data_IF_457233710661
#
_entry.id   IF_457233710661
#
_cell.length_a   1.000
_cell.length_b   1.000
_cell.length_c   1.000
_cell.angle_alpha   90.00
_cell.angle_beta   90.00
_cell.angle_gamma   90.00
#
_symmetry.space_group_name_H-M   'P 1'
#
loop_
_entity.id
_entity.type
_entity.pdbx_description
1 polymer ?
#
# COMPACT_ATOMS: atom_id res chain seq x y z
N UNK A 1 12.44 -4.86 -11.12
CA UNK A 1 12.19 -3.54 -11.95
C UNK A 1 11.92 -1.91 -11.40
N UNK A 2 11.22 -1.60 -10.84
CA UNK A 2 10.64 -0.28 -10.08
C UNK A 2 11.74 0.10 -9.20
N UNK A 3 12.61 -1.41 -8.67
CA UNK A 3 13.25 -0.40 -7.80
C UNK A 3 14.75 -0.44 -8.11
N UNK A 4 15.46 -0.96 -8.77
CA UNK A 4 16.42 -0.86 -9.76
C UNK A 4 16.68 -0.88 -11.12
N UNK A 5 16.74 -1.58 -11.81
CA UNK A 5 16.60 -1.74 -13.18
C UNK A 5 16.00 -2.80 -14.27
N UNK A 6 15.84 -2.39 -15.38
CA UNK A 6 14.77 -3.60 -16.22
C UNK A 6 15.21 -4.79 -16.18
N UNK A 7 17.12 -4.57 -16.25
CA UNK A 7 17.43 -5.72 -16.24
C UNK A 7 17.60 -6.54 -14.88
N UNK A 8 17.55 -6.02 -13.84
CA UNK A 8 17.73 -6.48 -12.36
C UNK A 8 16.13 -7.47 -12.21
N UNK A 9 15.48 -6.56 -12.77
CA UNK A 9 14.07 -7.45 -12.54
C UNK A 9 13.69 -8.47 -13.39
N UNK A 10 14.55 -8.94 -14.97
CA UNK A 10 14.52 -9.74 -15.97
C UNK A 10 14.99 -10.72 -15.04
N UNK A 11 16.38 -10.50 -14.16
CA UNK A 11 16.85 -11.52 -13.57
C UNK A 11 16.09 -12.24 -12.48
N UNK A 12 15.52 -11.35 -12.00
CA UNK A 12 15.02 -12.19 -10.47
C UNK A 12 13.78 -12.74 -11.29
N UNK A 13 12.40 -12.49 -12.19
CA UNK A 13 11.78 -12.91 -12.92
C UNK A 13 12.04 -14.36 -13.50
N UNK A 14 13.27 -13.93 -14.29
CA UNK A 14 14.06 -15.65 -13.80
C UNK A 14 14.25 -16.70 -13.61
N UNK A 15 14.67 -16.31 -12.44
CA UNK A 15 15.20 -16.78 -10.92
C UNK A 15 14.00 -17.32 -10.03
N UNK A 16 13.14 -16.52 -10.00
CA UNK A 16 12.17 -16.56 -8.88
C UNK A 16 11.35 -18.20 -8.82
N UNK A 17 10.56 -18.34 -10.34
CA UNK A 17 10.43 -19.80 -10.24
C UNK A 17 11.08 -20.84 -10.22
N UNK A 18 12.29 -21.04 -9.96
CA UNK A 18 13.39 -21.95 -9.61
C UNK A 18 13.50 -22.16 -7.99
N UNK A 19 13.47 -21.01 -7.49
CA UNK A 19 13.47 -21.28 -6.36
C UNK A 19 12.72 -22.22 -5.50
N UNK A 20 13.45 -23.24 -4.31
CA UNK A 20 12.79 -24.35 -3.99
C UNK A 20 11.33 -23.78 -3.44
N UNK A 21 11.17 -23.08 -2.42
CA UNK A 21 9.85 -22.66 -1.86
C UNK A 21 8.73 -22.08 -3.04
N UNK A 22 9.67 -21.17 -3.90
CA UNK A 22 8.22 -21.07 -5.10
C UNK A 22 7.90 -22.14 -5.95
N UNK A 23 9.00 -23.08 -5.93
CA UNK A 23 8.40 -24.54 -6.93
C UNK A 23 7.19 -25.31 -5.80
N UNK A 24 8.12 -26.06 -4.31
CA UNK A 24 7.35 -26.30 -3.31
C UNK A 24 5.33 -25.96 -3.31
N UNK A 25 5.69 -24.64 -3.00
CA UNK A 25 4.17 -23.95 -3.15
C UNK A 25 2.94 -24.14 -4.13
N UNK A 26 4.00 -24.53 -5.52
CA UNK A 26 3.12 -23.68 -6.78
C UNK A 26 2.99 -24.96 -7.64
N UNK A 27 3.61 -26.17 -7.36
CA UNK A 27 3.39 -27.39 -7.96
C UNK A 27 1.68 -27.84 -8.64
N UNK A 28 1.79 -28.15 -9.98
CA UNK A 28 0.32 -28.53 -10.60
C UNK A 28 -0.12 -29.79 -9.46
N UNK A 29 -1.71 -29.63 -9.99
CA UNK A 29 -2.56 -29.87 -8.66
C UNK A 29 -2.10 -29.60 -6.97
N UNK A 30 -1.83 -28.59 -6.71
CA UNK A 30 -1.35 -28.44 -5.66
C UNK A 30 -2.14 -27.29 -5.21
N UNK A 31 -3.60 -27.45 -5.30
CA UNK A 31 -4.63 -26.39 -4.86
C UNK A 31 -4.19 -25.28 -3.98
N UNK A 32 -3.43 -24.96 -3.39
CA UNK A 32 -3.24 -23.85 -1.89
C UNK A 32 -2.79 -22.88 -1.85
N UNK A 33 -3.47 -22.11 -0.83
CA UNK A 33 -3.51 -20.38 -0.79
C UNK A 33 -2.15 -20.25 -1.05
N UNK A 34 -1.06 -20.60 -1.07
CA UNK A 34 0.16 -20.27 -0.78
C UNK A 34 0.98 -19.30 -1.56
N UNK A 35 1.00 -19.88 -2.91
CA UNK A 35 1.43 -19.19 -4.23
C UNK A 35 0.49 -18.32 -4.97
N UNK A 36 -0.90 -18.19 -4.13
CA UNK A 36 -1.59 -17.18 -4.61
C UNK A 36 -1.66 -16.23 -3.56
N UNK A 37 -1.66 -16.46 -2.14
CA UNK A 37 -1.24 -14.62 -1.39
C UNK A 37 0.30 -14.25 -1.69
N UNK A 38 0.79 -15.10 -2.22
CA UNK A 38 2.28 -14.59 -2.72
C UNK A 38 2.72 -13.77 -3.55
N UNK A 39 2.03 -13.73 -4.23
CA UNK A 39 1.58 -13.07 -5.65
C UNK A 39 0.89 -11.82 -5.33
N UNK A 40 -0.13 -11.59 -5.06
CA UNK A 40 -0.95 -10.99 -4.31
C UNK A 40 -0.11 -10.00 -3.54
N UNK A 41 0.72 -10.74 -2.55
CA UNK A 41 1.82 -9.65 -1.87
C UNK A 41 2.80 -8.15 -2.89
N UNK A 42 3.29 -9.59 -3.78
CA UNK A 42 4.35 -9.00 -5.26
C UNK A 42 3.47 -7.69 -5.32
N UNK A 43 2.38 -7.95 -5.92
CA UNK A 43 1.37 -7.08 -6.30
C UNK A 43 1.23 -5.86 -5.30
N UNK A 44 0.89 -5.83 -4.18
CA UNK A 44 0.51 -5.11 -3.45
C UNK A 44 2.16 -4.10 -3.30
N UNK A 45 3.17 -4.79 -2.99
CA UNK A 45 4.22 -4.23 -2.82
C UNK A 45 4.80 -2.98 -4.21
N UNK A 46 4.66 -3.90 -5.13
CA UNK A 46 4.51 -3.24 -7.00
C UNK A 46 3.76 -2.25 -6.90
N UNK A 47 2.40 -2.54 -6.73
CA UNK A 47 1.79 -1.06 -6.68
C UNK A 47 2.07 -0.16 -5.44
N UNK A 48 2.45 -0.24 -4.48
CA UNK A 48 2.55 0.78 -3.57
C UNK A 48 3.94 1.44 -3.64
N UNK A 49 4.80 0.74 -4.71
CA UNK A 49 5.94 1.62 -4.79
C UNK A 49 5.43 2.45 -6.18
N UNK A 50 5.10 2.07 -6.68
CA UNK A 50 4.17 2.92 -8.03
C UNK A 50 3.85 3.82 -7.47
N UNK A 51 2.80 3.84 -6.22
CA UNK A 51 1.94 4.99 -5.73
C UNK A 51 3.15 6.08 -5.41
N UNK A 52 4.45 6.00 -4.41
CA UNK A 52 5.37 5.99 -3.78
C UNK A 52 5.80 7.29 -4.97
N UNK A 53 6.35 6.50 -6.28
CA UNK A 53 6.81 6.85 -7.07
C UNK A 53 6.14 8.24 -7.86
N UNK A 54 5.00 8.09 -8.37
CA UNK A 54 3.75 8.75 -8.43
C UNK A 54 3.44 10.06 -7.93
N UNK A 55 3.56 9.71 -6.45
CA UNK A 55 2.91 10.74 -5.64
C UNK A 55 3.97 11.82 -5.86
N UNK A 56 4.18 13.13 -6.06
CA UNK A 56 5.12 14.14 -6.54
C UNK A 56 5.55 14.91 -5.37
N UNK A 57 6.32 16.00 -5.47
CA UNK A 57 6.98 16.73 -4.21
C UNK A 57 6.05 17.61 -4.35
N UNK A 58 5.20 18.18 -4.96
CA UNK A 58 4.26 19.48 -5.36
C UNK A 58 3.66 19.76 -3.83
N UNK A 59 4.04 21.14 -3.40
CA UNK A 59 3.25 21.76 -2.06
C UNK A 59 1.89 22.14 -2.55
N UNK A 60 1.12 21.83 -1.99
CA UNK A 60 -0.40 21.79 -1.96
C UNK A 60 -1.00 22.96 -1.21
N UNK A 61 -0.37 22.57 0.13
CA UNK A 61 -1.12 23.15 1.36
C UNK A 61 0.04 24.36 1.44
N UNK A 62 -0.89 25.62 1.50
CA UNK A 62 0.10 27.16 1.53
C UNK A 62 0.41 26.61 3.49
N UNK A 63 -0.92 27.01 4.11
CA UNK A 63 -0.79 26.89 5.41
C UNK A 63 -2.02 25.87 5.97
N UNK A 64 -1.16 24.96 7.33
CA UNK A 64 -1.60 23.68 7.88
C UNK A 64 -2.60 23.80 8.86
N UNK A 65 -2.45 25.55 8.87
CA UNK A 65 -3.52 25.99 10.66
C UNK A 65 -5.09 25.67 9.69
N UNK A 66 -5.28 26.70 8.42
CA UNK A 66 -6.50 26.70 7.94
C UNK A 66 -6.61 25.91 7.20
N UNK A 67 -8.18 25.63 7.75
CA UNK A 67 -8.93 24.18 7.83
C UNK A 67 -9.20 24.34 5.62
N UNK A 68 -9.72 25.45 5.45
CA UNK A 68 -9.65 25.93 3.30
C UNK A 68 -8.61 25.81 3.05
N UNK A 69 -7.57 25.94 3.54
CA UNK A 69 -6.00 25.60 2.57
C UNK A 69 -5.70 23.91 2.21
N UNK A 70 -5.83 23.44 3.40
CA UNK A 70 -5.96 21.99 3.11
C UNK A 70 -7.38 21.68 2.53
N UNK A 71 -8.03 21.47 2.36
CA UNK A 71 -9.47 21.47 1.93
C UNK A 71 -8.95 21.27 -0.07
N UNK A 72 -8.56 23.14 0.10
CA UNK A 72 -8.48 23.05 -1.22
C UNK A 72 -6.93 22.26 -2.11
N UNK A 73 -5.95 21.94 -1.18
CA UNK A 73 -4.81 21.21 -0.91
C UNK A 73 -5.46 19.79 -1.79
N UNK A 74 -6.03 19.10 -1.14
CA UNK A 74 -6.93 18.20 -1.47
C UNK A 74 -8.15 18.32 -2.88
N UNK A 75 -8.30 19.10 -3.18
CA UNK A 75 -9.30 19.18 -4.31
C UNK A 75 -8.12 19.67 -5.27
N UNK A 76 -7.02 20.18 -5.23
CA UNK A 76 -5.97 20.18 -5.98
C UNK A 76 -5.36 18.64 -6.67
N UNK A 77 -4.16 18.20 -5.18
CA UNK A 77 -4.48 16.94 -5.33
C UNK A 77 -5.15 16.38 -6.08
N UNK A 78 -6.31 16.05 -6.00
CA UNK A 78 -7.49 15.23 -6.54
C UNK A 78 -7.43 15.53 -8.15
N UNK A 79 -7.38 16.46 -8.82
CA UNK A 79 -7.27 17.20 -10.05
C UNK A 79 -6.29 16.73 -10.53
N UNK A 80 -4.82 17.42 -10.09
CA UNK A 80 -3.92 17.60 -10.98
C UNK A 80 -2.88 16.22 -10.78
N UNK A 81 -3.15 15.41 -9.23
CA UNK A 81 -1.57 14.32 -9.11
C UNK A 81 -2.94 12.63 -9.94
N UNK A 82 -3.66 12.73 -10.63
CA UNK A 82 -4.64 11.60 -10.94
C UNK A 82 -3.50 10.28 -11.07
N UNK A 83 -2.66 10.49 -11.25
CA UNK A 83 -1.99 9.28 -11.53
C UNK A 83 -1.62 8.83 -10.94
N UNK A 84 -1.58 9.28 -9.55
CA UNK A 84 -0.96 8.67 -8.20
C UNK A 84 -2.50 8.68 -7.08
N UNK A 85 -3.59 8.84 -7.88
CA UNK A 85 -4.68 8.98 -7.18
C UNK A 85 -5.06 7.12 -7.65
N UNK A 86 -4.71 7.20 -8.87
CA UNK A 86 -4.55 5.69 -9.62
C UNK A 86 -4.27 4.61 -9.16
N UNK A 87 -2.98 4.95 -8.73
CA UNK A 87 -2.21 3.67 -8.15
C UNK A 87 -2.60 3.70 -6.59
N UNK A 88 -2.68 4.51 -5.59
CA UNK A 88 -2.92 4.63 -3.98
C UNK A 88 -4.72 3.45 -4.17
N UNK A 89 -5.45 4.29 -5.29
CA UNK A 89 -6.81 3.02 -5.14
C UNK A 89 -6.33 1.66 -5.63
N UNK A 90 -5.44 1.41 -6.48
CA UNK A 90 -4.85 0.08 -6.74
C UNK A 90 -4.08 -0.17 -6.18
N UNK A 91 -3.14 -0.15 -5.25
CA UNK A 91 -2.52 -0.78 -3.83
C UNK A 91 -3.54 -0.34 -3.13
N UNK A 92 -4.68 0.34 -2.74
CA UNK A 92 -5.80 -0.12 -1.72
C UNK A 92 -6.70 -1.49 -2.04
N UNK A 93 -6.65 -1.55 -3.05
CA UNK A 93 -7.74 -3.08 -3.78
C UNK A 93 -6.80 -4.26 -3.30
N UNK A 94 -5.26 -4.04 -3.83
CA UNK A 94 -4.59 -4.88 -3.87
C UNK A 94 -4.48 -5.27 -2.41
N UNK A 95 -4.34 -4.35 -1.61
CA UNK A 95 -4.11 -4.40 -0.07
C UNK A 95 -5.17 -5.51 0.56
N UNK A 96 -6.36 -5.01 -0.12
CA UNK A 96 -7.65 -5.36 0.57
C UNK A 96 -7.95 -6.85 0.05
N UNK A 97 -7.18 -7.22 -1.62
CA UNK A 97 -7.59 -8.52 -1.85
C UNK A 97 -6.47 -9.27 -0.96
N UNK A 98 -5.38 -8.75 -0.48
CA UNK A 98 -5.04 -9.25 0.40
C UNK A 98 -5.02 -9.64 1.62
N UNK A 99 -6.21 -8.97 2.30
CA UNK A 99 -6.95 -9.28 3.48
C UNK A 99 -7.74 -10.76 3.24
N UNK A 100 -8.35 -10.11 1.94
CA UNK A 100 -9.46 -11.25 1.76
C UNK A 100 -8.90 -12.47 1.27
N UNK A 101 -7.24 -12.61 1.27
CA UNK A 101 -6.83 -13.88 0.30
C UNK A 101 -5.95 -14.52 1.48
N UNK A 102 -5.47 -13.73 2.93
CA UNK A 102 -4.43 -14.39 3.87
C UNK A 102 -4.53 -13.64 5.09
N UNK A 103 -4.81 -14.35 6.59
CA UNK A 103 -4.87 -13.59 7.67
C UNK A 103 -3.57 -12.92 8.07
N UNK A 104 -2.33 -13.01 7.46
CA UNK A 104 -1.16 -12.29 7.45
C UNK A 104 -1.12 -10.83 6.84
N UNK A 105 -2.10 -10.77 5.98
CA UNK A 105 -2.37 -9.28 5.03
C UNK A 105 -1.32 -7.94 6.03
N UNK A 106 -1.57 -8.27 7.75
CA UNK A 106 -0.81 -7.63 8.49
C UNK A 106 0.47 -7.19 8.15
N UNK A 107 1.30 -8.44 7.68
CA UNK A 107 2.60 -8.10 7.21
C UNK A 107 2.57 -6.59 5.90
N UNK A 108 1.91 -6.83 4.96
CA UNK A 108 1.60 -5.48 3.95
C UNK A 108 1.08 -4.26 4.68
N UNK A 109 0.22 -4.47 5.23
CA UNK A 109 -0.33 -2.97 6.08
C UNK A 109 1.01 -2.63 7.06
N UNK A 110 1.65 -3.02 7.59
CA UNK A 110 2.76 -2.74 8.28
C UNK A 110 4.30 -2.61 7.54
N UNK A 111 4.26 -2.98 6.24
CA UNK A 111 5.47 -2.48 5.38
C UNK A 111 4.51 -1.38 5.08
N UNK A 112 3.98 -1.29 4.47
CA UNK A 112 2.85 -0.03 3.89
C UNK A 112 3.11 1.00 5.07
N UNK A 113 2.73 1.25 6.17
CA UNK A 113 2.30 1.80 7.08
C UNK A 113 4.07 2.41 7.77
N UNK A 114 4.88 1.69 7.88
CA UNK A 114 6.18 2.20 8.03
C UNK A 114 6.88 3.00 7.18
N UNK A 115 6.57 2.56 5.60
CA UNK A 115 7.22 3.29 5.07
C UNK A 115 6.72 4.29 4.39
N UNK A 116 5.80 4.64 4.75
CA UNK A 116 4.73 5.71 4.99
C UNK A 116 5.71 6.79 5.86
N UNK A 117 5.99 6.49 7.43
CA UNK A 117 6.53 6.88 8.31
C UNK A 117 7.83 7.27 7.83
N UNK A 118 9.10 6.30 7.18
CA UNK A 118 10.13 6.64 7.37
C UNK A 118 10.05 7.37 5.65
N UNK A 119 9.43 7.41 4.65
CA UNK A 119 9.85 8.54 3.97
C UNK A 119 8.87 9.92 4.18
N UNK A 120 8.26 9.95 4.93
CA UNK A 120 8.02 11.84 5.77
C UNK A 120 8.91 11.82 6.40
N UNK A 121 9.57 11.05 7.37
CA UNK A 121 11.01 11.66 8.16
C UNK A 121 12.01 12.05 7.03
N UNK A 122 12.20 10.96 6.06
CA UNK A 122 13.28 11.72 5.15
C UNK A 122 12.74 13.04 4.11
N UNK A 123 11.45 12.87 3.65
CA UNK A 123 10.90 14.60 3.37
C UNK A 123 11.17 15.80 4.12
N UNK A 124 11.01 15.46 5.40
CA UNK A 124 10.76 16.88 6.19
C UNK A 124 12.78 17.22 6.90
N UNK A 125 13.07 15.98 6.31
CA UNK A 125 15.15 16.09 6.87
C UNK A 125 15.39 17.09 5.64
N UNK A 126 14.92 16.55 4.25
CA UNK A 126 14.67 17.06 2.28
C UNK A 126 14.07 18.40 2.45
N UNK A 127 13.54 18.77 3.78
CA UNK A 127 12.26 19.70 3.54
C UNK A 127 11.81 20.27 2.22
N UNK A 128 11.27 18.84 1.94
CA UNK A 128 10.07 18.74 1.43
C UNK A 128 9.04 19.13 1.68
N UNK A 129 7.56 18.94 0.74
CA UNK A 129 6.19 18.80 1.38
C UNK A 129 5.50 17.42 1.29
N UNK A 130 5.30 16.79 2.03
CA UNK A 130 4.72 15.14 2.30
C UNK A 130 3.02 14.75 1.74
N UNK A 131 2.81 16.09 1.56
CA UNK A 131 0.92 15.77 1.66
C UNK A 131 0.75 15.30 0.64
N UNK A 132 1.17 14.79 -0.50
CA UNK A 132 0.99 13.91 -1.63
C UNK A 132 1.55 12.55 -1.21
N UNK A 133 2.31 12.09 -0.76
CA UNK A 133 2.75 10.67 0.20
C UNK A 133 1.68 10.60 1.03
N UNK A 134 1.08 11.38 1.89
CA UNK A 134 0.49 11.29 3.13
C UNK A 134 -1.00 11.33 2.68
N UNK A 135 -1.30 12.11 1.87
CA UNK A 135 -2.95 11.52 0.90
C UNK A 135 -3.26 10.17 0.32
N UNK A 136 -1.98 9.67 -0.59
CA UNK A 136 -2.14 8.87 -0.99
C UNK A 136 -2.24 7.26 -0.02
N UNK A 137 -1.56 7.37 1.01
CA UNK A 137 -1.57 6.31 1.93
C UNK A 137 -3.17 6.66 2.44
N UNK A 138 -3.80 7.89 2.70
CA UNK A 138 -5.23 7.69 3.80
C UNK A 138 -5.96 7.25 2.46
N UNK A 139 -5.70 6.91 1.31
CA UNK A 139 -6.78 6.94 0.40
C UNK A 139 -6.24 4.74 0.15
N UNK A 140 -5.25 5.03 0.30
CA UNK A 140 -4.88 3.08 0.51
C UNK A 140 -5.40 3.00 1.26
N UNK A 141 -5.76 3.16 3.01
CA UNK A 141 -6.69 2.67 3.79
C UNK A 141 -7.92 2.81 3.76
N UNK A 142 -8.62 3.86 2.91
CA UNK A 142 -9.85 4.18 2.54
C UNK A 142 -10.02 3.40 1.57
N UNK A 143 -9.45 2.36 0.97
CA UNK A 143 -10.05 1.30 0.09
C UNK A 143 -9.69 0.30 0.84
N UNK A 144 -8.56 -0.26 1.01
CA UNK A 144 -8.29 -1.41 1.68
C UNK A 144 -8.96 -2.02 2.29
N UNK A 145 -9.42 -1.54 3.67
CA UNK A 145 -9.74 -1.42 5.06
C UNK A 145 -11.55 -1.89 4.52
N UNK A 146 -12.41 -1.21 4.21
CA UNK A 146 -13.82 -1.18 3.60
C UNK A 146 -13.93 -2.46 2.66
N UNK A 147 -12.84 -2.75 1.63
CA UNK A 147 -12.82 -3.93 0.77
C UNK A 147 -12.92 -5.02 1.83
N UNK A 148 -12.15 -5.65 2.92
CA UNK A 148 -11.85 -6.61 3.43
C UNK A 148 -12.84 -6.48 4.55
N UNK A 149 -13.81 -5.48 5.63
CA UNK A 149 -14.92 -5.30 6.40
C UNK A 149 -15.68 -6.30 6.47
N UNK A 150 -15.99 -6.36 5.10
CA UNK A 150 -17.45 -7.63 5.43
C UNK A 150 -17.35 -9.04 5.64
N UNK A 151 -16.03 -9.12 4.97
CA UNK A 151 -15.67 -10.45 5.77
C UNK A 151 -15.46 -11.22 6.80
N UNK A 152 -14.57 -10.17 7.34
CA UNK A 152 -14.02 -10.62 8.85
C UNK A 152 -15.52 -10.06 10.04
N UNK A 153 -16.55 -9.01 9.50
CA UNK A 153 -17.18 -8.85 10.40
C UNK A 153 -18.44 -10.23 10.25
N UNK A 154 -18.66 -10.86 9.14
CA UNK A 154 -19.21 -12.30 8.82
C UNK A 154 -18.58 -13.23 9.59
N UNK A 155 -17.58 -13.17 9.22
CA UNK A 155 -16.60 -14.69 10.11
C UNK A 155 -16.46 -14.56 11.50
N UNK A 156 -17.35 -13.29 12.11
CA UNK A 156 -16.64 -12.85 13.84
C UNK A 156 -15.07 -13.22 13.65
N UNK A 157 -14.06 -12.63 12.87
CA UNK A 157 -12.81 -12.56 13.18
C UNK A 157 -12.44 -10.99 13.20
N UNK A 158 -13.32 -10.18 13.15
CA UNK A 158 -12.77 -8.79 13.31
C UNK A 158 -12.13 -8.08 14.27
N UNK A 159 -12.24 -8.69 15.73
CA UNK A 159 -11.43 -8.17 17.29
C UNK A 159 -10.23 -8.88 16.86
N UNK A 160 -10.03 -9.90 16.40
CA UNK A 160 -8.85 -11.02 16.15
C UNK A 160 -7.66 -10.91 15.11
N UNK A 161 -8.63 -10.73 14.03
CA UNK A 161 -7.62 -10.26 12.92
C UNK A 161 -7.57 -8.90 11.87
N UNK A 162 -8.76 -8.10 12.70
CA UNK A 162 -8.87 -6.98 11.71
C UNK A 162 -8.81 -5.50 12.44
N UNK A 163 -9.04 -6.03 13.35
CA UNK A 163 -9.01 -4.70 14.44
C UNK A 163 -7.41 -3.79 14.68
N UNK A 164 -6.59 -4.82 15.09
CA UNK A 164 -5.27 -4.29 15.16
C UNK A 164 -4.59 -4.08 13.77
N UNK A 165 -4.76 -4.38 12.32
CA UNK A 165 -3.66 -4.06 11.71
C UNK A 165 -4.84 -2.62 11.21
N UNK A 166 -6.36 -2.44 11.62
CA UNK A 166 -6.83 -1.16 11.02
C UNK A 166 -6.09 0.06 12.49
N UNK A 167 -6.17 -0.24 13.38
CA UNK A 167 -5.59 0.32 14.07
C UNK A 167 -4.04 0.96 14.11
N UNK A 168 -3.02 -0.29 13.66
CA UNK A 168 -1.93 0.07 13.08
C UNK A 168 -1.73 1.23 11.93
N UNK A 169 -2.25 1.07 11.10
CA UNK A 169 -2.80 1.80 9.53
C UNK A 169 -2.86 3.32 9.96
N UNK A 170 -3.80 3.22 10.54
CA UNK A 170 -4.68 4.70 10.80
C UNK A 170 -3.64 5.59 11.71
N UNK A 171 -3.44 4.94 13.14
CA UNK A 171 -2.53 5.05 13.97
C UNK A 171 -1.18 5.86 13.70
N UNK A 172 -0.56 5.43 12.56
CA UNK A 172 0.84 5.18 12.39
C UNK A 172 0.67 7.01 11.04
N UNK A 173 -0.55 7.17 10.38
CA UNK A 173 -0.97 8.15 9.78
C UNK A 173 -0.70 9.29 10.85
N UNK A 174 -1.48 9.21 12.06
CA UNK A 174 -1.79 10.27 13.22
C UNK A 174 -0.53 10.39 13.69
N UNK A 175 0.39 10.03 14.07
CA UNK A 175 2.06 10.70 14.08
C UNK A 175 2.66 11.68 13.37
#
# INVERSE_FOLDING_TARGET
>A
KEVSSARTGLIAAAIFPFLPASIDSSIFGYANYLSFYTFIIVVVLYAWIRTVKAAGTHRYVSSYRQFGSIRTGLRNFYVYERTTVKWAVFTGVALGALALAWQGYTYGVVVTALSVLVLVIVERIRRVDSFSLYVSAWIVGAVAFPMAIPYYLVQQQFVVWFALPLLLYFGTLLL
#
